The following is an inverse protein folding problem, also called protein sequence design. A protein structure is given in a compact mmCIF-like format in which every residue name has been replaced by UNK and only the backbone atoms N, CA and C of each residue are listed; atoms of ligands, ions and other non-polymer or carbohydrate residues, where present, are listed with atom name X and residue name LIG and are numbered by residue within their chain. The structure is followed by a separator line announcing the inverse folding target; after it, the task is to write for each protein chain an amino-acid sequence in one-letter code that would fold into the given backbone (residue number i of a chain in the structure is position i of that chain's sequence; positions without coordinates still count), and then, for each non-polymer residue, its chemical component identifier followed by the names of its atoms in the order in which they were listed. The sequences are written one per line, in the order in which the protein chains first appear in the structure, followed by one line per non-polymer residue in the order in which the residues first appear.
data_IF_255845214832
#
_entry.id   IF_255845214832
#
_cell.length_a   1.000
_cell.length_b   1.000
_cell.length_c   1.000
_cell.angle_alpha   90.00
_cell.angle_beta   90.00
_cell.angle_gamma   90.00
#
_symmetry.space_group_name_H-M   'P 1'
#
loop_
_entity.id
_entity.type
_entity.pdbx_description
1 polymer ?
#
# COMPACT_ATOMS: atom_id res chain seq x y z
N UNK A 1 11.17 4.78 -17.33
CA UNK A 1 9.70 4.60 -17.68
C UNK A 1 9.25 3.61 -16.32
N UNK A 2 9.50 2.17 -16.28
CA UNK A 2 9.34 1.51 -15.01
C UNK A 2 10.05 1.76 -14.08
N UNK A 3 11.42 2.22 -14.23
CA UNK A 3 12.30 2.53 -12.70
C UNK A 3 11.66 4.02 -12.50
N UNK A 4 11.10 4.87 -13.30
CA UNK A 4 10.71 6.09 -12.32
C UNK A 4 9.39 5.81 -11.71
N UNK A 5 8.33 5.13 -12.47
CA UNK A 5 7.20 4.05 -11.77
C UNK A 5 7.44 3.85 -10.25
N UNK A 6 8.85 3.10 -10.31
CA UNK A 6 8.55 2.07 -8.75
C UNK A 6 8.95 3.07 -7.98
N UNK A 7 9.89 4.37 -8.12
CA UNK A 7 10.06 5.71 -7.40
C UNK A 7 9.15 6.29 -6.89
N UNK A 8 8.20 6.62 -7.70
CA UNK A 8 6.65 7.33 -7.75
C UNK A 8 5.96 6.61 -6.38
N UNK A 9 5.88 4.66 -6.48
CA UNK A 9 4.94 4.26 -5.94
C UNK A 9 5.80 4.06 -5.04
N UNK A 10 7.15 3.98 -4.33
CA UNK A 10 7.46 3.65 -3.50
C UNK A 10 7.30 5.03 -2.70
N UNK A 11 7.09 6.11 -3.16
CA UNK A 11 6.65 7.63 -1.93
C UNK A 11 5.54 7.31 -1.89
N UNK A 12 4.52 7.04 -2.77
CA UNK A 12 2.95 6.81 -2.50
C UNK A 12 2.95 5.93 -1.56
N UNK A 13 3.34 4.76 -1.55
CA UNK A 13 3.41 3.78 -0.35
C UNK A 13 3.78 4.35 0.81
N UNK A 14 4.60 5.64 1.19
CA UNK A 14 5.28 6.23 2.11
C UNK A 14 4.62 7.21 2.88
N UNK A 15 4.00 7.19 2.28
CA UNK A 15 3.03 8.79 2.30
C UNK A 15 1.35 7.91 3.06
N UNK A 16 0.88 6.66 2.34
CA UNK A 16 -0.50 5.81 2.66
C UNK A 16 0.37 5.62 4.38
N UNK A 17 1.42 5.17 4.17
CA UNK A 17 2.39 4.35 5.79
C UNK A 17 2.09 5.53 6.87
N UNK A 18 2.59 6.63 6.34
CA UNK A 18 2.25 7.99 7.36
C UNK A 18 1.21 8.40 7.85
N UNK A 19 -0.33 8.03 6.84
CA UNK A 19 -1.65 8.50 7.34
C UNK A 19 -2.20 7.25 8.47
N UNK A 20 -1.40 6.12 8.05
CA UNK A 20 -1.70 4.97 9.13
C UNK A 20 -0.81 5.32 10.53
N UNK A 21 0.37 5.61 10.00
CA UNK A 21 1.13 5.56 11.34
C UNK A 21 0.50 6.32 12.23
N UNK A 22 0.06 7.74 11.64
CA UNK A 22 -1.13 8.90 12.43
C UNK A 22 -2.09 8.48 12.99
N UNK A 23 -2.39 7.80 12.67
CA UNK A 23 -3.57 7.15 13.37
C UNK A 23 -2.88 6.30 14.82
N UNK A 24 -2.13 5.26 14.33
CA UNK A 24 -1.81 4.14 15.36
C UNK A 24 -1.26 5.12 16.73
N UNK A 25 -0.68 6.74 16.74
CA UNK A 25 0.22 7.50 17.28
C UNK A 25 -1.66 8.13 18.39
N UNK A 26 -2.98 8.22 17.23
CA UNK A 26 -3.68 9.01 17.76
C UNK A 26 -4.80 8.11 18.55
N UNK A 27 -4.38 6.71 18.44
CA UNK A 27 -5.50 5.82 18.66
C UNK A 27 -5.13 5.23 20.44
N UNK A 28 -3.95 5.92 21.11
CA UNK A 28 -3.56 5.87 22.54
C UNK A 28 -4.51 7.09 22.79
N UNK A 29 -5.18 8.35 22.22
CA UNK A 29 -6.21 8.87 23.21
C UNK A 29 -7.80 8.67 22.43
N UNK A 30 -8.40 8.43 23.04
CA UNK A 30 -9.85 8.57 23.27
C UNK A 30 -10.94 8.11 22.44
N UNK A 31 -11.12 7.93 21.25
CA UNK A 31 -12.14 7.78 20.27
C UNK A 31 -12.57 6.38 20.51
N UNK A 32 -12.12 5.52 19.96
CA UNK A 32 -12.23 4.01 20.15
C UNK A 32 -13.36 3.79 20.77
N UNK A 33 -13.33 3.98 21.83
CA UNK A 33 -14.59 3.44 22.25
C UNK A 33 -15.68 4.14 22.42
N UNK A 34 -16.21 4.89 21.22
CA UNK A 34 -17.55 5.20 21.29
C UNK A 34 -17.62 4.22 19.85
N UNK A 35 -17.15 4.08 18.75
CA UNK A 35 -17.11 3.51 17.48
C UNK A 35 -16.86 2.29 17.48
N UNK A 36 -15.94 1.55 18.68
CA UNK A 36 -15.25 -0.24 18.41
C UNK A 36 -14.19 -0.20 16.91
N UNK A 37 -13.05 -1.27 17.66
CA UNK A 37 -12.04 -1.27 17.38
C UNK A 37 -11.83 -1.60 15.78
N UNK A 38 -13.09 -2.12 14.83
CA UNK A 38 -13.29 -2.75 13.90
C UNK A 38 -13.77 -1.60 12.84
N UNK A 39 -14.64 -0.59 13.34
CA UNK A 39 -14.84 0.36 12.50
C UNK A 39 -14.27 1.40 12.72
N UNK A 40 -13.04 1.72 12.80
CA UNK A 40 -11.79 2.56 13.54
C UNK A 40 -10.91 1.98 12.31
N UNK A 41 -10.54 0.52 12.22
CA UNK A 41 -9.44 0.14 11.19
C UNK A 41 -10.38 0.12 9.98
N UNK A 42 -11.37 -0.07 9.66
CA UNK A 42 -12.11 -0.13 8.34
C UNK A 42 -11.94 1.85 7.80
N UNK A 43 -11.54 2.57 8.66
CA UNK A 43 -12.12 4.20 8.09
C UNK A 43 -10.71 4.56 7.79
N UNK A 44 -9.59 3.60 8.57
CA UNK A 44 -7.97 4.10 8.20
C UNK A 44 -7.84 3.34 7.13
N UNK A 45 -7.94 2.01 6.62
CA UNK A 45 -8.23 1.32 5.67
C UNK A 45 -8.50 2.01 4.25
N UNK A 46 -10.36 2.51 4.52
CA UNK A 46 -10.57 3.24 3.41
C UNK A 46 -9.91 4.59 3.27
N UNK A 47 -9.07 5.53 4.12
CA UNK A 47 -8.52 6.88 4.39
C UNK A 47 -7.75 6.56 3.10
N UNK A 48 -6.78 5.19 3.23
CA UNK A 48 -5.68 4.82 2.82
C UNK A 48 -5.73 4.53 1.56
N UNK A 49 -6.86 3.75 1.00
CA UNK A 49 -7.42 3.10 -0.50
C UNK A 49 -7.84 4.21 -1.07
N UNK A 50 -8.00 5.44 -0.65
CA UNK A 50 -8.67 6.50 -1.22
C UNK A 50 -7.14 7.23 -1.36
N UNK A 51 -6.61 7.29 -0.77
CA UNK A 51 -5.43 8.18 -0.96
C UNK A 51 -4.37 7.65 -2.30
N UNK A 52 -4.31 6.25 -2.42
CA UNK A 52 -2.70 5.24 -2.94
C UNK A 52 -3.96 5.37 -4.22
N UNK A 53 -5.28 5.07 -4.63
CA UNK A 53 -5.92 5.27 -5.96
C UNK A 53 -5.88 6.26 -6.61
N UNK A 54 -6.22 7.47 -5.45
CA UNK A 54 -6.11 8.63 -6.72
C UNK A 54 -4.52 9.18 -6.87
N UNK A 55 -3.80 8.66 -6.09
CA UNK A 55 -2.17 8.84 -6.38
C UNK A 55 -1.51 7.91 -7.99
N UNK A 56 -1.79 6.75 -7.96
CA UNK A 56 -1.90 5.63 -9.01
C UNK A 56 -2.82 5.99 -10.09
N UNK A 57 -3.88 6.78 -10.04
CA UNK A 57 -4.56 7.18 -11.16
C UNK A 57 -4.17 8.58 -11.98
N UNK A 58 -3.42 9.67 -10.98
CA UNK A 58 -2.51 10.42 -11.74
C UNK A 58 -1.52 9.58 -12.31
N UNK A 59 -0.62 8.79 -12.30
CA UNK A 59 0.40 8.46 -12.51
C UNK A 59 -0.05 7.68 -14.18
N UNK A 60 -1.07 6.57 -13.82
CA UNK A 60 -1.37 5.95 -14.97
C UNK A 60 -3.23 6.33 -14.80
N UNK A 61 -3.78 7.09 -15.69
CA UNK A 61 -5.11 7.38 -16.10
C UNK A 61 -5.92 6.26 -16.31
N UNK A 62 -5.33 5.63 -17.30
CA UNK A 62 -5.91 4.74 -17.56
C UNK A 62 -5.77 3.66 -17.34
N UNK A 63 -5.46 2.96 -16.18
CA UNK A 63 -4.96 1.97 -15.23
C UNK A 63 -6.55 1.59 -14.92
N UNK A 64 -6.62 -0.09 -14.74
CA UNK A 64 -7.40 -0.69 -13.58
C UNK A 64 -7.48 -0.64 -12.13
N UNK A 65 -7.88 -1.29 -11.08
CA UNK A 65 -7.51 -1.43 -9.95
C UNK A 65 -8.30 -2.74 -9.17
N UNK A 66 -7.82 -3.27 -8.22
CA UNK A 66 -8.27 -4.72 -7.84
C UNK A 66 -7.96 -3.73 -6.18
N UNK A 67 -8.37 -3.44 -5.62
CA UNK A 67 -8.62 -3.40 -3.61
C UNK A 67 -9.17 -4.40 -2.88
N UNK A 68 -8.95 -4.34 -2.05
CA UNK A 68 -9.69 -5.10 -0.56
C UNK A 68 -10.99 -4.81 -0.53
N UNK A 69 -11.39 -3.22 -0.30
CA UNK A 69 -12.82 -2.55 0.12
C UNK A 69 -13.04 -1.87 -1.31
N UNK A 70 -13.84 -2.70 -2.20
CA UNK A 70 -14.90 -2.86 -2.92
C UNK A 70 -15.49 -1.62 -3.83
N UNK A 71 -14.20 -0.87 -4.29
CA UNK A 71 -13.69 0.41 -4.92
C UNK A 71 -13.79 0.35 -6.26
N UNK A 72 -13.05 -0.23 -7.23
CA UNK A 72 -13.45 -1.07 -8.30
C UNK A 72 -12.69 -2.06 -8.92
N UNK A 73 -13.35 -2.98 -9.36
CA UNK A 73 -12.99 -4.27 -10.24
C UNK A 73 -12.63 -3.75 -11.52
N UNK A 74 -11.86 -3.08 -12.22
CA UNK A 74 -11.49 -2.49 -13.94
C UNK A 74 -11.18 -4.17 -14.06
N UNK A 75 -12.27 -4.64 -15.03
CA UNK A 75 -12.05 -5.74 -15.83
C UNK A 75 -11.86 -5.20 -17.10
N UNK A 76 -10.59 -5.62 -18.27
CA UNK A 76 -10.62 -5.32 -19.21
C UNK A 76 -9.68 -3.86 -19.55
N UNK A 77 -8.78 -3.98 -18.13
CA UNK A 77 -7.73 -3.11 -18.86
C UNK A 77 -5.92 -3.53 -18.85
N UNK A 78 -5.41 -3.14 -19.92
CA UNK A 78 -3.87 -3.36 -20.10
C UNK A 78 -3.39 -3.46 -18.65
N UNK A 79 -3.49 -2.57 -18.10
CA UNK A 79 -2.83 -2.15 -16.94
C UNK A 79 -3.55 -2.54 -15.75
N UNK A 80 -3.39 -2.84 -14.39
CA UNK A 80 -3.93 -3.03 -13.23
C UNK A 80 -3.23 -3.07 -12.00
N UNK A 81 -3.55 -2.14 -10.83
CA UNK A 81 -3.08 -1.99 -9.69
C UNK A 81 -3.81 -2.40 -8.96
N UNK A 82 -3.00 -3.30 -7.84
CA UNK A 82 -3.28 -4.71 -7.00
C UNK A 82 -2.95 -3.54 -5.64
N UNK A 83 -4.10 -3.56 -4.70
CA UNK A 83 -3.71 -2.60 -3.58
C UNK A 83 -4.31 -3.80 -2.13
N UNK A 84 -3.45 -3.38 -1.52
CA UNK A 84 -3.62 -4.03 0.24
C UNK A 84 -3.29 -2.64 0.67
N UNK A 85 -4.19 -1.73 1.25
CA UNK A 85 -3.47 -0.58 1.86
C UNK A 85 -3.23 -0.68 3.36
N UNK A 86 -3.53 -1.79 4.20
CA UNK A 86 -3.27 -1.77 5.33
C UNK A 86 -3.05 -3.62 5.37
N UNK A 87 -2.15 -4.20 5.26
CA UNK A 87 -1.74 -5.38 5.61
C UNK A 87 -0.94 -5.55 7.04
N UNK A 88 -1.48 -6.90 7.74
CA UNK A 88 -1.48 -7.15 8.96
C UNK A 88 -2.11 -5.84 10.17
N UNK A 89 -3.87 -5.85 9.38
CA UNK A 89 -5.10 -5.28 10.05
C UNK A 89 -4.78 -5.56 11.67
N UNK A 90 -4.90 -6.74 12.21
CA UNK A 90 -4.44 -7.35 13.64
C UNK A 90 -3.30 -7.10 14.56
N UNK A 91 -2.26 -6.58 13.97
CA UNK A 91 -1.14 -5.95 14.75
C UNK A 91 -1.35 -4.79 14.35
N UNK A 92 -1.70 -4.10 13.74
CA UNK A 92 -2.56 -2.57 13.91
C UNK A 92 -3.44 -2.33 14.86
N UNK A 93 -4.59 -3.42 14.88
CA UNK A 93 -5.62 -2.93 16.07
C UNK A 93 -5.38 -2.95 17.37
N UNK A 94 -4.12 -3.89 17.99
CA UNK A 94 -3.12 -3.84 18.90
C UNK A 94 -1.85 -2.93 19.01
N UNK A 95 -1.51 -2.23 18.26
CA UNK A 95 -0.53 -1.06 18.62
C UNK A 95 0.33 -1.61 18.17
N UNK A 96 0.69 -2.60 17.32
CA UNK A 96 2.24 -3.54 16.96
C UNK A 96 2.46 -3.49 15.59
N UNK A 97 3.39 -3.25 15.60
CA UNK A 97 4.20 -4.24 14.12
C UNK A 97 4.64 -5.73 13.78
N UNK A 98 4.85 -6.04 12.78
CA UNK A 98 4.37 -5.33 11.73
C UNK A 98 3.13 -5.13 10.74
N UNK A 99 3.39 -3.70 10.35
CA UNK A 99 2.37 -3.60 9.28
C UNK A 99 2.51 -2.97 8.43
N UNK A 100 2.10 -3.02 7.19
CA UNK A 100 2.27 -2.70 5.60
C UNK A 100 1.17 -2.23 4.77
N UNK A 101 2.07 -1.45 3.88
CA UNK A 101 1.49 -1.11 2.61
C UNK A 101 2.07 -2.33 1.57
N UNK A 102 0.98 -2.73 0.56
CA UNK A 102 1.40 -3.24 -0.35
C UNK A 102 0.63 -2.79 -1.98
N UNK A 103 1.38 -2.85 -2.87
CA UNK A 103 1.10 -1.85 -4.15
C UNK A 103 1.76 -2.99 -4.97
N UNK A 104 1.11 -3.17 -6.27
CA UNK A 104 1.36 -4.01 -7.13
C UNK A 104 0.73 -3.48 -8.55
N UNK A 105 1.39 -3.65 -9.86
CA UNK A 105 1.24 -2.94 -11.05
C UNK A 105 1.37 -4.45 -11.75
N UNK A 106 0.17 -4.75 -12.48
CA UNK A 106 -0.19 -6.10 -13.76
C UNK A 106 -0.14 -5.44 -14.76
N UNK A 107 0.40 -5.87 -15.49
CA UNK A 107 0.46 -5.49 -16.96
C UNK A 107 0.03 -7.33 -17.81
N UNK A 108 -1.13 -7.55 -18.47
CA UNK A 108 -1.78 -8.26 -19.05
C UNK A 108 -1.45 -9.72 -18.74
N UNK A 109 -1.77 -9.29 -17.15
CA UNK A 109 -2.09 -10.88 -16.23
C UNK A 109 -0.48 -10.97 -15.62
N UNK A 110 0.52 -10.23 -15.57
CA UNK A 110 1.82 -10.31 -14.87
C UNK A 110 2.16 -9.33 -14.25
N UNK A 111 2.74 -9.26 -13.05
CA UNK A 111 3.32 -8.67 -12.09
C UNK A 111 4.18 -7.89 -12.39
N UNK A 112 4.29 -6.84 -12.95
CA UNK A 112 5.71 -5.68 -13.57
C UNK A 112 6.40 -4.90 -12.32
N UNK A 113 5.57 -4.74 -11.33
CA UNK A 113 6.14 -3.90 -10.43
C UNK A 113 5.57 -4.18 -8.74
N UNK A 114 6.16 -4.65 -7.72
CA UNK A 114 5.78 -4.25 -6.81
C UNK A 114 6.59 -3.91 -5.35
N UNK A 115 5.34 -2.74 -4.83
CA UNK A 115 5.76 -2.59 -3.54
C UNK A 115 5.32 -2.75 -2.22
N UNK A 116 6.00 -3.06 -1.35
CA UNK A 116 5.42 -3.57 0.22
C UNK A 116 6.51 -2.33 1.00
N UNK A 117 6.10 -1.19 1.85
CA UNK A 117 6.47 -0.81 2.72
C UNK A 117 5.75 -1.40 4.06
N UNK A 118 6.94 -1.48 4.77
CA UNK A 118 6.76 -1.51 6.37
C UNK A 118 6.30 -0.48 7.64
N UNK A 119 5.99 -0.42 8.00
CA UNK A 119 5.46 0.79 8.52
C UNK A 119 6.44 0.91 10.00
N UNK A 120 6.62 0.29 10.57
CA UNK A 120 7.81 -0.14 12.17
C UNK A 120 9.06 -0.18 11.62
N UNK A 121 9.37 -0.39 10.88
CA UNK A 121 10.87 -0.34 10.51
C UNK A 121 11.53 0.35 9.92
N UNK A 122 10.34 1.30 9.28
CA UNK A 122 10.34 1.97 7.75
C UNK A 122 11.41 1.35 6.50
N UNK A 123 10.91 0.23 6.12
CA UNK A 123 11.54 -0.68 5.30
C UNK A 123 10.61 -0.64 4.21
N UNK A 124 10.82 -0.61 3.05
CA UNK A 124 10.53 0.10 1.62
C UNK A 124 11.56 -0.91 0.66
N UNK A 125 10.41 -1.94 0.94
CA UNK A 125 10.44 -3.65 -0.18
C UNK A 125 10.20 -2.98 -1.41
N UNK A 126 10.94 -3.35 -2.80
CA UNK A 126 10.35 -2.94 -4.00
C UNK A 126 11.42 -3.88 -4.90
N UNK A 127 10.13 -4.03 -5.95
CA UNK A 127 11.10 -5.10 -7.55
C UNK A 127 10.38 -4.62 -8.32
N UNK A 128 10.98 -4.81 -9.82
CA UNK A 128 10.53 -4.45 -11.21
C UNK A 128 10.86 -5.44 -12.02
N UNK A 129 9.69 -6.42 -12.91
CA UNK A 129 9.84 -7.44 -13.66
C UNK A 129 11.71 -6.89 -14.14
N UNK A 130 12.06 -8.16 -14.47
CA UNK A 130 13.71 -8.54 -14.60
C UNK A 130 15.04 -7.08 -13.82
N UNK A 131 14.22 -6.65 -12.54
CA UNK A 131 15.23 -6.15 -12.52
C UNK A 131 15.73 -5.81 -11.03
N UNK A 132 15.43 -6.92 -10.37
CA UNK A 132 15.76 -7.59 -9.31
C UNK A 132 14.93 -7.22 -8.21
N UNK A 133 15.31 -7.26 -6.70
CA UNK A 133 14.45 -6.47 -5.50
C UNK A 133 15.65 -5.76 -4.56
N UNK A 134 14.81 -4.97 -4.17
CA UNK A 134 15.68 -3.63 -2.94
C UNK A 134 14.52 -3.57 -1.79
N UNK A 135 15.62 -3.16 -1.07
CA UNK A 135 15.42 -2.65 0.29
C UNK A 135 15.74 -1.88 0.90
N UNK A 136 15.03 -0.31 0.69
CA UNK A 136 15.91 0.69 0.75
C UNK A 136 16.86 1.23 0.12
N UNK A 137 16.58 1.29 -1.84
CA UNK A 137 17.29 1.62 -2.81
C UNK A 137 18.71 0.25 -2.24
N UNK A 138 19.22 -0.80 -1.54
CA UNK A 138 19.88 -1.89 -1.61
C UNK A 138 19.80 -3.04 -2.44
N UNK A 139 19.71 -3.42 -2.90
CA UNK A 139 19.39 -4.85 -4.01
C UNK A 139 19.49 -5.95 -2.99
N UNK A 140 18.84 -6.79 -2.92
CA UNK A 140 18.90 -7.84 -1.88
C UNK A 140 17.99 -9.32 -2.66
N UNK A 141 19.00 -10.39 -2.58
CA UNK A 141 18.33 -11.97 -2.74
C UNK A 141 18.67 -13.09 -2.03
N UNK A 142 17.78 -13.44 -2.05
CA UNK A 142 17.53 -15.10 -1.24
C UNK A 142 18.81 -16.02 -0.90
N UNK A 143 18.70 -16.48 0.32
CA UNK A 143 19.81 -17.64 0.49
C UNK A 143 20.20 -18.40 0.03
#
# INVERSE_FOLDING_TARGET
MIKDLKISVEEIAKQAGEIIRKSINSNKNIDIQKKGLNDFVTEIDKKSEIFIVNKLKELLPNSGFIAEENTIKTQNREYIWIIDPLDGTMNFIHGLYPCAVSIALMKNNEIILGVVYEIGLDECFSATKNNGAFLNGKKIEVS
#
